data_IF_712017359365
#
_entry.id   IF_712017359365
#
_cell.length_a   1.000
_cell.length_b   1.000
_cell.length_c   1.000
_cell.angle_alpha   90.00
_cell.angle_beta   90.00
_cell.angle_gamma   90.00
#
_symmetry.space_group_name_H-M   'P 1'
#
loop_
_entity.id
_entity.type
_entity.pdbx_description
1 polymer ?
#
# COMPACT_ATOMS: atom_id res chain seq x y z
N UNK A 1 7.30 2.52 -2.04
CA UNK A 1 6.55 2.82 -1.39
C UNK A 1 7.14 3.09 0.61
N UNK A 2 6.64 1.90 1.21
CA UNK A 2 7.17 2.07 2.83
C UNK A 2 8.93 2.62 3.17
N UNK A 3 9.81 1.96 2.19
CA UNK A 3 10.86 2.61 2.37
C UNK A 3 11.12 3.83 1.83
N UNK A 4 10.60 4.50 1.12
CA UNK A 4 10.68 6.18 0.57
C UNK A 4 9.71 6.52 1.49
N UNK A 5 8.73 6.12 2.42
CA UNK A 5 8.20 6.72 3.44
C UNK A 5 9.02 6.88 4.86
N UNK A 6 9.75 6.04 4.94
CA UNK A 6 10.76 6.00 6.03
C UNK A 6 11.83 6.94 5.76
N UNK A 7 12.27 7.14 4.65
CA UNK A 7 13.18 8.08 4.20
C UNK A 7 12.95 9.26 4.10
N UNK A 8 11.29 9.99 4.33
CA UNK A 8 10.58 11.14 4.43
C UNK A 8 11.26 11.36 2.27
N UNK A 9 10.47 10.60 1.63
CA UNK A 9 11.13 10.91 0.21
C UNK A 9 9.82 10.17 -0.68
N UNK A 10 8.66 10.42 -0.13
CA UNK A 10 7.44 9.72 -0.14
C UNK A 10 7.15 10.35 -1.33
N UNK A 11 6.96 11.83 -2.09
CA UNK A 11 6.13 12.61 -3.01
C UNK A 11 7.06 11.95 -4.32
N UNK A 12 8.68 11.11 -3.91
CA UNK A 12 8.90 10.69 -5.09
C UNK A 12 8.14 9.16 -5.98
N UNK A 13 6.91 8.65 -4.91
CA UNK A 13 5.91 7.58 -5.14
C UNK A 13 5.00 8.09 -6.73
N UNK A 14 4.76 9.31 -6.42
CA UNK A 14 3.71 10.26 -7.28
C UNK A 14 4.21 10.52 -8.58
N UNK A 15 3.46 10.56 -9.60
CA UNK A 15 3.60 11.45 -10.84
C UNK A 15 4.09 12.17 -11.20
N UNK A 16 4.76 12.69 -11.62
CA UNK A 16 5.48 14.21 -12.03
C UNK A 16 5.00 15.12 -12.45
N UNK A 17 3.77 14.82 -13.33
CA UNK A 17 2.92 15.77 -13.48
C UNK A 17 2.58 15.86 -12.08
N UNK A 18 1.94 15.47 -11.21
CA UNK A 18 0.92 15.72 -10.10
C UNK A 18 2.32 16.15 -8.90
N UNK A 19 3.35 15.87 -8.95
CA UNK A 19 4.40 16.54 -8.02
C UNK A 19 4.48 17.85 -8.26
N UNK A 20 4.57 18.52 -10.03
CA UNK A 20 4.73 19.77 -10.08
C UNK A 20 3.66 20.69 -10.29
N UNK A 21 2.59 20.37 -9.66
CA UNK A 21 1.62 20.90 -9.09
C UNK A 21 1.45 21.11 -7.51
N UNK A 22 2.05 22.22 -7.05
CA UNK A 22 2.44 22.45 -5.35
C UNK A 22 0.93 22.34 -4.88
N UNK A 23 -0.25 22.72 -5.51
CA UNK A 23 -1.50 22.55 -4.73
C UNK A 23 -2.27 21.46 -4.40
N UNK A 24 -1.21 20.58 -4.93
CA UNK A 24 -1.93 19.22 -4.93
C UNK A 24 -0.61 18.07 -3.61
N UNK A 25 -0.21 18.73 -3.26
CA UNK A 25 1.32 17.86 -2.55
C UNK A 25 0.28 17.60 -1.01
N UNK A 26 -0.96 18.25 -0.26
CA UNK A 26 -0.95 17.94 0.83
C UNK A 26 -2.26 16.70 0.38
N UNK A 27 -2.64 16.56 -0.77
CA UNK A 27 -3.48 15.45 -1.05
C UNK A 27 -3.00 14.54 -1.68
N UNK A 28 -1.64 14.06 -2.07
CA UNK A 28 -0.99 13.57 -2.43
C UNK A 28 -0.74 12.61 -1.40
N UNK A 29 0.08 13.31 -0.08
CA UNK A 29 0.50 13.30 0.75
C UNK A 29 -0.38 12.50 1.61
N UNK A 30 -1.75 13.18 1.78
CA UNK A 30 -2.58 11.63 2.58
C UNK A 30 -2.85 11.21 2.00
N UNK A 31 -3.44 10.90 0.44
CA UNK A 31 -3.49 10.16 -0.01
C UNK A 31 -2.34 8.57 -0.16
N UNK A 32 -1.19 9.02 -0.10
CA UNK A 32 -0.52 7.92 -0.01
C UNK A 32 -0.42 7.55 1.83
N UNK A 33 -0.47 8.10 2.69
CA UNK A 33 -0.50 7.94 4.17
C UNK A 33 -1.97 6.87 4.59
N UNK A 34 -2.75 7.38 3.68
CA UNK A 34 -4.24 6.18 3.96
C UNK A 34 -3.92 4.91 3.11
N UNK A 35 -3.24 4.88 1.81
CA UNK A 35 -3.06 3.55 1.47
C UNK A 35 -1.93 2.61 2.24
N UNK A 36 -1.07 3.65 2.94
CA UNK A 36 -0.43 3.24 4.16
C UNK A 36 -0.88 2.67 5.04
N UNK A 37 -1.84 3.17 5.64
CA UNK A 37 -2.82 2.75 6.87
C UNK A 37 -4.06 1.35 6.04
N UNK A 38 -4.17 1.47 5.32
CA UNK A 38 -5.21 0.24 4.10
C UNK A 38 -4.24 -1.13 4.29
N UNK A 39 -3.02 -0.71 4.29
CA UNK A 39 -2.00 -1.92 3.86
C UNK A 39 -1.02 -2.45 5.18
N UNK A 40 -1.75 -2.47 6.24
CA UNK A 40 -0.70 -2.67 7.72
C UNK A 40 -0.65 -4.20 7.79
N UNK A 41 0.24 -4.62 8.66
CA UNK A 41 0.21 -6.20 8.85
C UNK A 41 -0.85 -6.84 9.30
N UNK A 42 -1.07 -6.01 10.63
CA UNK A 42 -2.30 -6.27 11.04
C UNK A 42 -3.32 -6.06 10.80
N UNK A 43 -4.98 -6.66 10.81
CA UNK A 43 -6.13 -6.34 9.78
C UNK A 43 -6.59 -5.30 10.82
N UNK A 44 -6.74 -5.54 12.27
CA UNK A 44 -7.23 -4.67 12.71
C UNK A 44 -6.75 -3.57 13.16
N UNK A 45 -5.45 -3.04 12.57
CA UNK A 45 -5.45 -1.52 12.43
C UNK A 45 -5.45 -0.98 11.72
N UNK A 46 -6.03 -1.96 10.70
CA UNK A 46 -6.99 -1.25 9.16
C UNK A 46 -8.19 -0.51 8.96
N UNK A 47 -8.06 1.03 8.65
CA UNK A 47 -9.33 1.87 8.54
C UNK A 47 -10.20 1.22 8.01
N UNK A 48 -11.63 1.13 8.47
CA UNK A 48 -13.13 1.25 7.75
C UNK A 48 -13.03 1.92 6.58
N UNK A 49 -13.82 1.31 5.26
CA UNK A 49 -14.21 1.95 4.29
C UNK A 49 -14.55 4.04 4.66
N UNK A 50 -15.46 3.68 5.65
CA UNK A 50 -16.06 4.85 6.15
C UNK A 50 -15.05 5.72 7.05
N UNK A 51 -14.09 5.95 7.71
CA UNK A 51 -12.98 6.21 7.88
C UNK A 51 -11.71 6.79 7.04
N UNK A 52 -11.54 5.25 5.77
CA UNK A 52 -10.93 6.06 4.41
C UNK A 52 -11.56 7.21 3.81
N UNK A 53 -12.76 7.34 3.59
CA UNK A 53 -13.34 8.62 2.99
C UNK A 53 -13.28 9.86 3.96
N UNK A 54 -13.70 9.98 5.13
CA UNK A 54 -13.55 10.47 5.81
C UNK A 54 -11.96 11.35 5.96
N UNK A 55 -10.89 10.54 6.13
CA UNK A 55 -9.11 10.75 5.68
C UNK A 55 -9.48 11.36 4.83
N UNK A 56 -9.66 10.62 3.53
CA UNK A 56 -9.21 11.65 2.30
C UNK A 56 -10.09 12.66 1.83
N UNK A 57 -11.39 13.42 3.03
CA UNK A 57 -12.02 14.42 2.66
C UNK A 57 -11.37 15.19 3.90
N UNK A 58 -10.48 15.15 4.20
CA UNK A 58 -10.19 15.86 5.46
C UNK A 58 -10.86 15.99 6.52
N UNK A 59 -11.90 14.90 6.70
CA UNK A 59 -12.78 15.54 7.69
C UNK A 59 -12.16 14.66 9.14
N UNK A 60 -11.02 13.86 9.28
CA UNK A 60 -9.98 13.69 10.02
C UNK A 60 -8.67 13.79 9.81
N UNK A 61 -8.34 14.79 11.27
CA UNK A 61 -6.84 15.68 10.90
C UNK A 61 -5.63 14.83 11.29
N UNK A 62 -5.99 14.13 12.57
CA UNK A 62 -4.98 14.05 13.25
C UNK A 62 -4.84 11.90 12.48
N UNK A 63 -4.05 11.52 11.94
CA UNK A 63 -3.77 10.41 11.34
C UNK A 63 -2.64 9.52 11.96
N UNK A 64 -3.19 8.60 12.32
CA UNK A 64 -2.32 7.38 13.41
C UNK A 64 -0.79 7.49 12.06
N UNK A 65 0.27 7.55 12.24
CA UNK A 65 1.54 6.84 11.41
C UNK A 65 0.90 5.66 11.44
N UNK A 66 1.60 5.54 9.91
CA UNK A 66 1.33 3.71 9.39
C UNK A 66 2.55 2.92 9.97
N UNK A 67 2.39 1.85 10.23
CA UNK A 67 3.50 0.52 10.50
C UNK A 67 4.11 -0.30 9.61
N UNK A 68 4.83 -1.00 9.87
CA UNK A 68 5.64 -1.46 8.85
C UNK A 68 4.43 -2.38 7.95
N UNK A 69 4.52 -2.29 6.21
CA UNK A 69 3.33 -3.30 6.03
C UNK A 69 3.52 -4.67 5.47
N UNK A 70 2.56 -5.38 5.87
CA UNK A 70 2.91 -7.09 6.48
C UNK A 70 3.92 -7.80 5.05
N UNK A 71 3.58 -6.89 3.88
CA UNK A 71 4.60 -7.66 2.60
C UNK A 71 6.05 -6.88 2.16
N UNK A 72 7.08 -6.12 3.52
CA UNK A 72 8.00 -5.58 3.22
C UNK A 72 8.99 -6.71 3.56
N UNK A 73 8.54 -7.75 4.27
CA UNK A 73 9.64 -8.53 4.25
C UNK A 73 10.09 -9.51 3.34
N UNK A 74 8.69 -9.73 2.33
CA UNK A 74 9.09 -10.58 1.34
C UNK A 74 10.00 -10.11 -0.30
N UNK A 75 10.80 -8.75 0.21
CA UNK A 75 11.52 -8.37 -0.88
C UNK A 75 12.76 -7.91 -0.53
N UNK A 76 13.05 -8.63 1.00
CA UNK A 76 14.44 -8.79 1.52
C UNK A 76 15.40 -10.13 1.12
N UNK A 77 15.93 -10.29 0.17
CA UNK A 77 15.62 -11.83 0.16
C UNK A 77 16.78 -12.87 0.99
N UNK A 78 16.05 -12.83 2.28
CA UNK A 78 16.38 -13.60 3.02
C UNK A 78 15.46 -14.88 2.67
N UNK A 79 16.71 -15.95 2.37
CA UNK A 79 15.91 -16.86 1.52
C UNK A 79 15.57 -17.79 2.81
N UNK A 80 14.00 -18.16 3.09
CA UNK A 80 13.29 -18.57 3.66
C UNK A 80 13.62 -19.98 3.19
N UNK A 81 13.99 -20.98 4.58
CA UNK A 81 14.14 -21.91 4.26
C UNK A 81 13.36 -22.98 3.52
N UNK A 82 13.97 -23.43 2.32
CA UNK A 82 12.99 -24.42 1.47
C UNK A 82 12.24 -25.12 1.88
N UNK A 83 11.25 -24.76 2.13
CA UNK A 83 9.67 -25.94 1.52
C UNK A 83 8.57 -25.18 1.34
N UNK A 84 8.14 -24.00 0.96
CA UNK A 84 6.62 -23.41 1.12
C UNK A 84 6.50 -22.51 0.07
N UNK A 85 7.27 -22.85 -1.06
CA UNK A 85 6.80 -22.35 -2.67
C UNK A 85 5.36 -22.12 -2.69
N UNK A 86 4.71 -22.03 -2.53
CA UNK A 86 2.93 -22.12 -2.86
C UNK A 86 3.32 -21.83 -4.53
N UNK A 87 3.45 -23.35 -5.35
CA UNK A 87 3.01 -23.34 -6.35
C UNK A 87 1.45 -23.17 -6.79
N UNK A 88 0.97 -22.27 -7.61
CA UNK A 88 -0.04 -22.08 -8.21
C UNK A 88 -0.39 -23.18 -8.89
N UNK A 89 -1.04 -23.83 -8.91
CA UNK A 89 -1.45 -25.13 -9.54
C UNK A 89 -2.44 -24.66 -10.48
N UNK A 90 -2.03 -24.09 -11.42
CA UNK A 90 -3.39 -22.52 -12.62
C UNK A 90 -3.32 -24.21 -13.57
N UNK A 91 -4.72 -24.77 -13.22
CA UNK A 91 -5.48 -25.69 -13.79
C UNK A 91 -5.98 -25.09 -15.46
N UNK A 92 -5.37 -25.31 -16.32
CA UNK A 92 -5.60 -24.86 -17.75
C UNK A 92 -7.07 -25.69 -18.00
N UNK A 93 -8.44 -25.33 -18.35
CA UNK A 93 -9.84 -25.64 -18.84
C UNK A 93 -9.26 -25.94 -20.04
N UNK A 94 -9.10 -26.66 -20.58
CA UNK A 94 -9.47 -26.61 -22.41
C UNK A 94 -11.33 -26.22 -22.45
N UNK A 95 -11.53 -25.17 -23.56
CA UNK A 95 -12.83 -25.13 -23.60
C UNK A 95 -12.97 -25.89 -24.86
N UNK A 96 -13.82 -27.20 -24.89
CA UNK A 96 -14.17 -27.60 -25.92
C UNK A 96 -15.61 -26.99 -26.39
N UNK A 97 -15.73 -26.57 -27.53
CA UNK A 97 -16.74 -25.88 -28.21
C UNK A 97 -17.34 -27.47 -28.93
N UNK A 98 -19.38 -27.21 -28.90
CA UNK A 98 -20.12 -27.91 -29.42
C UNK A 98 -19.79 -27.55 -31.06
#
# INVERSE_FOLDING_TARGET
AWKLWIEDNILALADTELVSKQCCHQEILRCIHVGLLCVQEHANNRPSMSMVISMLNSEIIDLLSPTQPAFTAALHGESLPNNTRSINDITITNIAGR
#
